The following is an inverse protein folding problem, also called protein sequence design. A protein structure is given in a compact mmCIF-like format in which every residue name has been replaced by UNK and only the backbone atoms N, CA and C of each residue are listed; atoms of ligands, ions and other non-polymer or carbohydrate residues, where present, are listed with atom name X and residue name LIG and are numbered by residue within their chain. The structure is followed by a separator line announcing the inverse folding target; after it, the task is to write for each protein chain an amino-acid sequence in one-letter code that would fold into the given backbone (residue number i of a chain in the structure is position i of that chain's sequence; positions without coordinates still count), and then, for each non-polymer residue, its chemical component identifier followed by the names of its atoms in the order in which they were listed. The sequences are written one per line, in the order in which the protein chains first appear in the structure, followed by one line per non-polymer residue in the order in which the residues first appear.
data_IF_729408331181
#
_entry.id   IF_729408331181
#
_cell.length_a   1.000
_cell.length_b   1.000
_cell.length_c   1.000
_cell.angle_alpha   90.00
_cell.angle_beta   90.00
_cell.angle_gamma   90.00
#
_symmetry.space_group_name_H-M   'P 1'
#
loop_
_entity.id
_entity.type
_entity.pdbx_description
1 polymer ?
#
# COMPACT_ATOMS: atom_id res chain seq x y z
N UNK A 1 -1.22 -22.36 -17.02
CA UNK A 1 -1.49 -23.48 -17.28
C UNK A 1 -0.62 -24.71 -17.87
N UNK A 2 -1.26 -23.63 -19.45
CA UNK A 2 -0.09 -24.26 -20.18
C UNK A 2 1.12 -25.01 -20.01
N UNK A 3 2.33 -23.86 -19.53
CA UNK A 3 3.81 -23.75 -19.36
C UNK A 3 4.04 -25.07 -18.43
N UNK A 4 3.12 -25.21 -17.19
CA UNK A 4 2.88 -26.41 -16.14
C UNK A 4 2.86 -27.86 -17.15
N UNK A 5 1.38 -27.21 -17.69
CA UNK A 5 1.32 -28.89 -18.27
C UNK A 5 2.47 -29.37 -19.15
N UNK A 6 3.16 -28.51 -19.80
CA UNK A 6 4.14 -28.71 -20.74
C UNK A 6 5.39 -29.18 -20.23
N UNK A 7 5.60 -29.02 -18.96
CA UNK A 7 6.83 -28.62 -18.25
C UNK A 7 8.01 -27.84 -18.59
N UNK A 8 7.31 -27.07 -19.29
CA UNK A 8 8.71 -26.03 -19.91
C UNK A 8 8.70 -24.98 -18.40
N UNK A 9 10.03 -24.36 -18.60
CA UNK A 9 10.85 -23.50 -17.76
C UNK A 9 9.73 -22.30 -18.00
N UNK A 10 9.77 -21.38 -17.03
CA UNK A 10 8.92 -20.20 -16.79
C UNK A 10 8.81 -19.74 -15.70
N UNK A 11 8.67 -18.13 -15.73
CA UNK A 11 8.96 -17.20 -14.05
C UNK A 11 7.21 -16.96 -13.90
N UNK A 12 7.35 -17.31 -12.78
CA UNK A 12 5.90 -16.97 -12.60
C UNK A 12 6.04 -15.74 -11.52
N UNK A 13 4.52 -15.50 -11.67
CA UNK A 13 3.97 -14.45 -10.52
C UNK A 13 3.18 -15.06 -9.64
N UNK A 14 4.47 -15.24 -8.24
CA UNK A 14 3.66 -15.95 -7.11
C UNK A 14 3.14 -14.21 -6.15
N UNK A 15 2.28 -14.55 -5.23
CA UNK A 15 1.90 -13.79 -4.60
C UNK A 15 1.74 -14.62 -3.24
N UNK A 16 2.65 -14.55 -2.30
CA UNK A 16 2.54 -15.60 -1.09
C UNK A 16 1.19 -15.31 0.06
N UNK A 17 0.74 -16.50 0.71
CA UNK A 17 -0.01 -15.98 1.97
C UNK A 17 0.53 -14.77 2.86
N UNK A 18 -0.81 -14.08 3.44
CA UNK A 18 0.08 -13.17 4.56
C UNK A 18 0.37 -14.37 5.60
N UNK A 19 1.35 -13.39 6.48
CA UNK A 19 1.77 -14.08 8.10
C UNK A 19 0.44 -13.91 8.78
N UNK A 20 0.64 -15.10 9.29
CA UNK A 20 -0.48 -15.26 10.20
C UNK A 20 -0.32 -14.51 11.46
N UNK A 21 0.53 -13.85 11.94
CA UNK A 21 0.60 -12.53 13.26
C UNK A 21 0.07 -11.17 12.26
N UNK A 22 0.38 -11.07 10.78
CA UNK A 22 -0.43 -9.61 10.09
C UNK A 22 -1.46 -9.89 10.44
N UNK A 23 -2.35 -11.24 9.93
CA UNK A 23 -3.70 -11.34 9.93
C UNK A 23 -4.19 -11.27 11.28
N UNK A 24 -3.38 -11.77 12.65
CA UNK A 24 -4.18 -11.34 14.34
C UNK A 24 -3.88 -9.68 14.02
N UNK A 25 -2.90 -9.25 13.93
CA UNK A 25 -2.84 -7.53 14.02
C UNK A 25 -3.88 -7.28 13.40
N UNK A 26 -3.93 -7.36 12.32
CA UNK A 26 -5.34 -6.66 11.43
C UNK A 26 -6.71 -7.00 12.01
N UNK A 27 -7.05 -8.32 12.43
CA UNK A 27 -8.31 -8.53 13.27
C UNK A 27 -8.10 -7.67 14.47
N UNK A 28 -7.74 -7.58 15.18
CA UNK A 28 -7.47 -6.69 16.20
C UNK A 28 -7.58 -5.41 16.42
N UNK A 29 -7.04 -5.20 14.51
CA UNK A 29 -7.25 -3.32 14.32
C UNK A 29 -8.92 -3.16 14.16
N UNK A 30 -9.22 -4.23 12.96
CA UNK A 30 -10.36 -4.25 12.64
C UNK A 30 -11.37 -3.64 13.56
N UNK A 31 -11.27 -4.92 14.67
CA UNK A 31 -12.13 -4.72 16.15
C UNK A 31 -12.18 -3.83 16.68
N UNK A 32 -11.31 -2.80 16.66
CA UNK A 32 -11.59 -1.22 17.80
C UNK A 32 -12.94 -0.52 16.92
N UNK A 33 -12.94 -1.03 15.46
CA UNK A 33 -13.77 -0.26 14.55
C UNK A 33 -15.44 -1.16 14.88
N UNK A 34 -15.35 -1.94 15.58
CA UNK A 34 -16.90 -2.81 15.66
C UNK A 34 -16.88 -3.98 14.56
N UNK A 35 -15.73 -4.22 13.73
CA UNK A 35 -15.80 -5.25 12.47
C UNK A 35 -15.52 -6.66 13.07
N UNK A 36 -16.09 -7.54 13.64
CA UNK A 36 -15.96 -9.04 13.90
C UNK A 36 -15.87 -9.51 12.61
N UNK A 37 -14.64 -10.31 12.77
CA UNK A 37 -13.88 -11.74 11.86
C UNK A 37 -13.32 -12.35 12.51
N UNK A 38 -13.60 -13.58 11.55
CA UNK A 38 -12.66 -14.76 12.11
C UNK A 38 -11.24 -15.10 12.13
N UNK A 39 -10.62 -16.13 11.93
CA UNK A 39 -9.18 -16.40 11.73
C UNK A 39 -8.33 -15.45 10.75
N UNK A 40 -9.70 -15.22 9.71
CA UNK A 40 -8.80 -15.06 8.09
C UNK A 40 -7.90 -15.53 7.51
N UNK A 41 -7.77 -17.23 7.93
CA UNK A 41 -7.13 -17.95 7.47
C UNK A 41 -7.81 -18.28 5.66
N UNK A 42 -9.02 -18.44 5.98
CA UNK A 42 -9.85 -18.69 4.50
C UNK A 42 -10.38 -17.54 3.53
N UNK A 43 -10.30 -17.66 2.49
CA UNK A 43 -10.57 -16.97 1.12
C UNK A 43 -12.31 -15.69 1.85
N UNK A 44 -13.01 -17.28 2.32
CA UNK A 44 -14.52 -16.98 2.34
C UNK A 44 -14.58 -15.64 3.90
N UNK A 45 -13.54 -15.72 4.95
CA UNK A 45 -13.52 -14.45 5.83
C UNK A 45 -12.69 -13.86 4.96
N UNK A 46 -11.62 -13.31 4.70
CA UNK A 46 -11.87 -12.24 4.13
C UNK A 46 -12.09 -11.74 3.17
N UNK A 47 -13.16 -12.72 1.99
CA UNK A 47 -13.78 -11.75 1.20
C UNK A 47 -15.32 -11.04 2.39
N UNK A 48 -15.93 -11.89 3.25
CA UNK A 48 -16.88 -11.43 4.38
C UNK A 48 -15.87 -10.14 4.90
N UNK A 49 -15.13 -9.87 5.32
CA UNK A 49 -13.88 -8.81 6.03
C UNK A 49 -14.12 -7.83 4.61
N UNK A 50 -13.75 -7.90 3.56
CA UNK A 50 -13.37 -6.91 2.41
C UNK A 50 -15.05 -6.44 2.53
N UNK A 51 -16.36 -7.26 2.39
CA UNK A 51 -17.07 -6.38 2.31
C UNK A 51 -17.91 -5.60 3.15
N UNK A 52 -17.41 -5.94 4.87
CA UNK A 52 -17.66 -5.32 5.90
C UNK A 52 -16.94 -3.88 5.47
N UNK A 53 -15.68 -3.77 5.77
CA UNK A 53 -14.73 -2.64 5.09
C UNK A 53 -15.47 -1.77 4.31
N UNK A 54 -15.84 -2.41 3.24
CA UNK A 54 -16.41 -1.59 2.05
C UNK A 54 -17.41 -0.79 2.26
N UNK A 55 -18.47 -0.81 3.63
CA UNK A 55 -19.56 -0.52 3.83
C UNK A 55 -18.86 0.57 5.09
N UNK A 56 -18.13 -0.09 6.20
CA UNK A 56 -17.78 0.98 7.04
C UNK A 56 -17.33 2.67 6.15
N UNK A 57 -17.77 3.38 7.18
CA UNK A 57 -17.27 4.71 6.72
C UNK A 57 -15.88 4.77 6.65
N UNK A 58 -14.92 4.43 7.56
CA UNK A 58 -13.67 4.14 7.79
C UNK A 58 -12.91 3.18 6.54
N UNK A 59 -13.91 2.64 5.54
CA UNK A 59 -13.42 2.06 4.46
C UNK A 59 -12.09 2.34 3.90
N UNK A 60 -11.89 3.48 4.14
CA UNK A 60 -10.40 3.41 3.04
C UNK A 60 -9.38 3.17 4.10
N UNK A 61 -9.36 3.89 5.28
CA UNK A 61 -8.19 3.08 5.99
C UNK A 61 -8.11 1.74 6.78
N UNK A 62 -9.22 1.11 6.43
CA UNK A 62 -8.97 -0.38 6.83
C UNK A 62 -8.78 -0.69 5.72
N UNK A 63 -8.99 -0.95 4.43
CA UNK A 63 -8.48 -1.34 3.40
C UNK A 63 -6.73 -1.01 3.16
N UNK A 64 -6.39 0.27 3.56
CA UNK A 64 -5.35 0.53 3.72
C UNK A 64 -4.14 -0.40 4.54
N UNK A 65 -4.29 -0.62 5.75
CA UNK A 65 -4.19 -1.30 6.81
C UNK A 65 -4.37 -3.02 6.59
N UNK A 66 -5.55 -3.04 5.88
CA UNK A 66 -5.33 -5.20 4.92
C UNK A 66 -4.86 -5.10 3.90
N UNK A 67 -4.45 -4.06 3.20
CA UNK A 67 -3.50 -4.45 1.92
C UNK A 67 -1.92 -4.26 2.81
N UNK A 68 -1.16 -3.81 3.88
CA UNK A 68 -0.62 -3.60 4.45
C UNK A 68 -0.13 -4.83 5.11
N UNK A 69 -0.99 -5.69 5.11
CA UNK A 69 -0.94 -6.68 6.11
C UNK A 69 -0.90 -8.54 4.84
N UNK A 70 -0.85 -7.79 3.58
CA UNK A 70 -0.48 -8.75 2.94
C UNK A 70 1.29 -8.88 2.36
N UNK A 71 1.67 -9.97 2.24
CA UNK A 71 3.07 -9.91 1.15
C UNK A 71 3.14 -9.01 0.06
N UNK A 72 3.87 -8.76 -0.64
CA UNK A 72 4.27 -8.15 -1.67
C UNK A 72 4.57 -9.64 -2.71
N UNK A 73 3.87 -9.48 -4.38
CA UNK A 73 3.86 -10.44 -5.57
C UNK A 73 5.62 -10.41 -5.59
N UNK A 74 5.92 -11.82 -5.71
CA UNK A 74 7.37 -11.83 -6.68
C UNK A 74 7.58 -12.47 -7.50
N UNK A 75 8.46 -12.62 -8.57
CA UNK A 75 8.84 -13.62 -9.35
C UNK A 75 9.43 -14.69 -9.14
N UNK A 76 9.17 -16.20 -9.17
CA UNK A 76 9.85 -17.66 -8.64
C UNK A 76 9.88 -18.64 -10.56
N UNK A 77 10.64 -19.32 -10.27
CA UNK A 77 10.44 -20.57 -11.19
C UNK A 77 9.47 -21.21 -11.15
N UNK A 78 8.89 -21.36 -9.96
CA UNK A 78 8.06 -22.83 -9.28
C UNK A 78 6.41 -22.06 -8.89
N UNK A 79 5.47 -22.44 -9.60
CA UNK A 79 4.48 -22.27 -9.26
C UNK A 79 3.38 -22.39 -7.88
N UNK A 80 3.94 -21.51 -7.17
CA UNK A 80 3.62 -21.25 -5.86
C UNK A 80 1.90 -20.92 -5.00
N UNK A 81 1.42 -20.49 -6.73
CA UNK A 81 0.22 -19.60 -6.68
C UNK A 81 0.41 -18.29 -6.32
N UNK A 82 -0.69 -17.42 -6.84
CA UNK A 82 -1.04 -15.77 -6.44
C UNK A 82 -2.26 -15.90 -5.71
N UNK A 83 -2.17 -15.86 -4.10
CA UNK A 83 -3.02 -15.23 -3.56
C UNK A 83 -4.41 -14.41 -3.59
N UNK A 84 -3.45 -13.05 -3.79
CA UNK A 84 -4.83 -12.03 -4.00
C UNK A 84 -5.48 -12.23 -5.66
N UNK A 85 -5.20 -13.04 -6.40
CA UNK A 85 -5.49 -13.44 -7.22
C UNK A 85 -6.64 -14.70 -7.61
N UNK A 86 -6.44 -15.36 -6.44
CA UNK A 86 -6.76 -17.35 -6.01
C UNK A 86 -6.46 -17.73 -7.60
N UNK A 87 -5.10 -17.69 -7.90
CA UNK A 87 -4.46 -18.70 -8.95
C UNK A 87 -3.71 -19.22 -8.64
N UNK A 88 -3.70 -20.54 -9.17
CA UNK A 88 -2.43 -21.87 -8.46
C UNK A 88 -0.99 -21.46 -9.93
N UNK A 89 -1.30 -21.17 -11.14
CA UNK A 89 -0.63 -21.12 -12.07
C UNK A 89 -0.73 -19.42 -12.62
N UNK A 90 0.02 -18.53 -12.14
CA UNK A 90 0.24 -17.35 -12.56
C UNK A 90 1.57 -16.75 -13.15
N UNK A 91 1.36 -16.09 -14.53
CA UNK A 91 2.50 -15.96 -15.26
C UNK A 91 2.03 -14.20 -15.62
N UNK A 92 2.91 -13.45 -15.65
CA UNK A 92 2.85 -12.46 -16.86
C UNK A 92 3.38 -12.69 -18.27
N UNK A 93 2.56 -12.35 -19.41
CA UNK A 93 2.69 -12.48 -20.82
C UNK A 93 2.31 -11.42 -21.83
N UNK A 94 1.42 -10.65 -21.24
CA UNK A 94 0.95 -9.47 -22.02
C UNK A 94 1.58 -8.19 -22.58
N UNK A 95 2.65 -8.12 -21.50
CA UNK A 95 3.63 -6.81 -21.84
C UNK A 95 4.59 -6.78 -21.94
N UNK A 96 5.39 -7.73 -22.55
CA UNK A 96 6.89 -7.75 -23.08
C UNK A 96 7.54 -6.77 -23.04
N UNK A 97 7.01 -5.66 -23.93
CA UNK A 97 8.00 -4.02 -24.05
C UNK A 97 8.28 -3.52 -23.14
N UNK A 98 8.00 -3.88 -21.58
CA UNK A 98 7.85 -3.03 -20.74
C UNK A 98 8.45 -4.06 -19.28
N UNK A 99 7.91 -5.25 -19.65
CA UNK A 99 8.02 -6.97 -18.17
C UNK A 99 9.02 -7.62 -18.85
N UNK A 100 10.07 -7.52 -18.52
CA UNK A 100 11.11 -8.91 -19.03
C UNK A 100 10.52 -10.32 -19.05
N UNK A 101 9.75 -10.23 -17.62
CA UNK A 101 9.59 -11.63 -17.64
C UNK A 101 8.93 -12.01 -18.46
N UNK A 102 7.80 -11.19 -19.05
CA UNK A 102 7.09 -11.43 -19.92
C UNK A 102 7.36 -11.89 -21.71
N UNK A 103 8.99 -11.47 -21.39
CA UNK A 103 9.70 -11.38 -22.27
C UNK A 103 10.46 -12.81 -22.44
N UNK A 104 11.06 -13.18 -21.32
CA UNK A 104 11.17 -14.72 -20.97
C UNK A 104 10.64 -15.20 -21.16
N UNK A 105 9.21 -15.49 -20.70
CA UNK A 105 8.21 -16.45 -21.41
C UNK A 105 7.54 -17.13 -22.44
N UNK A 106 7.72 -15.73 -23.32
CA UNK A 106 7.62 -15.72 -24.74
C UNK A 106 8.57 -16.39 -25.71
N UNK A 107 9.61 -16.56 -24.89
CA UNK A 107 10.96 -17.21 -25.87
C UNK A 107 10.54 -18.68 -25.05
N UNK A 108 10.79 -18.81 -23.87
CA UNK A 108 10.18 -20.17 -23.72
C UNK A 108 8.79 -20.72 -24.37
N UNK A 109 7.68 -19.88 -24.94
CA UNK A 109 6.64 -20.68 -25.59
C UNK A 109 7.47 -20.70 -27.24
N UNK A 110 7.89 -19.73 -27.79
CA UNK A 110 8.82 -20.28 -28.90
C UNK A 110 9.47 -21.26 -28.98
N UNK A 111 10.67 -21.43 -28.26
CA UNK A 111 11.68 -22.66 -28.86
C UNK A 111 10.74 -23.77 -28.21
N UNK A 112 9.20 -23.88 -27.55
CA UNK A 112 8.71 -25.20 -27.27
C UNK A 112 8.23 -25.05 -28.57
N UNK A 113 7.54 -24.16 -29.82
CA UNK A 113 7.06 -24.16 -30.82
C UNK A 113 7.66 -24.67 -32.15
N UNK A 114 8.83 -24.16 -32.18
CA UNK A 114 10.02 -24.52 -32.94
C UNK A 114 10.72 -25.29 -32.40
N UNK A 115 10.43 -26.31 -31.69
CA UNK A 115 11.46 -27.28 -30.91
C UNK A 115 12.73 -26.80 -30.70
N UNK A 116 13.57 -25.89 -30.60
CA UNK A 116 14.70 -25.39 -30.47
C UNK A 116 14.82 -25.44 -28.66
N UNK A 117 16.48 -25.37 -28.33
CA UNK A 117 16.87 -25.39 -26.78
C UNK A 117 17.68 -24.01 -26.81
N UNK A 118 17.19 -22.78 -26.89
CA UNK A 118 18.25 -21.79 -26.73
C UNK A 118 18.64 -22.42 -25.30
N UNK A 119 20.11 -22.16 -25.13
CA UNK A 119 21.19 -21.89 -24.04
C UNK A 119 21.09 -21.07 -23.04
N UNK A 120 20.20 -21.28 -21.87
CA UNK A 120 20.26 -20.17 -20.66
C UNK A 120 21.65 -19.85 -20.40
N UNK A 121 21.83 -18.27 -20.19
CA UNK A 121 22.98 -17.62 -19.39
C UNK A 121 22.68 -18.05 -18.24
N UNK A 122 21.89 -17.94 -17.38
CA UNK A 122 21.54 -18.03 -15.88
C UNK A 122 20.54 -18.90 -15.22
N UNK A 123 20.34 -19.23 -14.22
CA UNK A 123 19.42 -20.40 -14.02
C UNK A 123 18.49 -19.32 -13.83
N UNK A 124 17.44 -19.89 -13.86
CA UNK A 124 15.85 -19.82 -13.30
C UNK A 124 15.52 -18.65 -12.10
N UNK A 125 15.89 -19.20 -11.23
CA UNK A 125 15.89 -19.05 -9.97
C UNK A 125 16.84 -17.52 -9.61
N UNK A 126 17.92 -17.21 -10.30
CA UNK A 126 18.61 -16.54 -9.74
C UNK A 126 18.09 -15.35 -11.25
N UNK A 127 17.59 -15.20 -12.34
CA UNK A 127 16.67 -14.43 -12.91
C UNK A 127 15.34 -13.66 -12.27
N UNK A 128 14.33 -14.71 -11.80
CA UNK A 128 13.62 -14.79 -11.23
C UNK A 128 13.85 -13.88 -9.75
N UNK A 129 14.49 -13.86 -9.01
CA UNK A 129 15.14 -13.00 -7.88
C UNK A 129 15.88 -11.92 -8.28
N UNK A 130 16.55 -11.78 -9.91
CA UNK A 130 16.95 -10.10 -10.16
C UNK A 130 15.76 -9.55 -10.40
N UNK A 131 14.40 -10.17 -11.05
CA UNK A 131 13.73 -9.71 -11.66
C UNK A 131 12.42 -9.36 -10.87
N UNK A 132 12.60 -9.31 -9.50
CA UNK A 132 11.77 -9.06 -8.47
C UNK A 132 12.43 -8.08 -7.58
N UNK A 133 13.54 -7.76 -7.63
CA UNK A 133 14.39 -6.59 -7.26
C UNK A 133 13.95 -5.96 -8.27
N UNK A 134 14.60 -6.04 -9.36
CA UNK A 134 13.95 -4.50 -10.53
C UNK A 134 13.27 -4.26 -10.57
N UNK A 135 11.92 -5.35 -10.23
CA UNK A 135 10.76 -4.36 -10.69
C UNK A 135 10.23 -3.71 -9.40
N UNK A 136 10.79 -4.41 -8.06
CA UNK A 136 11.02 -3.22 -6.91
C UNK A 136 11.22 -1.82 -7.24
N UNK A 137 12.32 -1.55 -7.59
CA UNK A 137 13.39 -0.66 -7.76
C UNK A 137 12.82 -0.04 -8.87
N UNK A 138 12.04 -0.22 -9.85
CA UNK A 138 11.28 0.47 -10.21
C UNK A 138 9.86 0.93 -9.78
N UNK A 139 9.41 0.37 -9.02
CA UNK A 139 7.88 0.89 -8.35
C UNK A 139 8.60 1.80 -7.44
N UNK A 140 9.51 1.68 -6.73
CA UNK A 140 9.87 2.42 -5.86
C UNK A 140 9.96 4.16 -6.50
N UNK A 141 10.95 3.89 -7.55
CA UNK A 141 11.70 5.31 -8.90
C UNK A 141 10.31 5.93 -8.84
N UNK A 142 9.32 5.38 -9.48
CA UNK A 142 7.76 5.62 -9.73
C UNK A 142 7.39 6.77 -8.39
N UNK A 143 7.28 5.69 -7.51
CA UNK A 143 6.67 6.65 -6.03
C UNK A 143 7.33 7.49 -6.51
N UNK A 144 8.92 7.57 -5.95
CA UNK A 144 9.31 9.00 -4.90
C UNK A 144 9.72 9.90 -6.44
N UNK A 145 9.27 9.52 -7.63
CA UNK A 145 9.49 10.97 -8.85
C UNK A 145 7.37 11.30 -8.25
N UNK A 146 6.73 10.41 -8.09
CA UNK A 146 5.57 11.30 -8.60
C UNK A 146 5.36 12.24 -7.14
N UNK A 147 6.04 11.62 -5.84
CA UNK A 147 6.12 12.21 -4.44
C UNK A 147 7.56 13.98 -4.54
N UNK A 148 8.35 13.48 -5.63
CA UNK A 148 8.87 14.69 -5.63
C UNK A 148 8.27 15.39 -6.28
N UNK A 149 7.57 15.45 -7.27
CA UNK A 149 6.21 16.39 -8.16
C UNK A 149 5.34 16.92 -7.37
N UNK A 150 4.69 16.20 -6.41
CA UNK A 150 3.49 16.39 -5.31
C UNK A 150 3.86 17.58 -4.38
N UNK A 151 5.23 16.78 -4.06
CA UNK A 151 6.16 18.00 -2.72
C UNK A 151 6.36 19.56 -3.84
N UNK A 152 6.76 19.71 -4.94
CA UNK A 152 6.68 20.47 -5.82
C UNK A 152 5.77 21.26 -6.04
N UNK A 153 4.75 20.99 -6.65
CA UNK A 153 3.08 21.65 -6.27
C UNK A 153 2.80 21.73 -5.18
N UNK A 154 2.65 21.39 -3.86
CA UNK A 154 2.40 21.79 -2.72
C UNK A 154 3.16 23.08 -2.05
N UNK A 155 4.57 23.32 -2.63
CA UNK A 155 5.79 24.11 -2.32
C UNK A 155 4.80 25.22 -2.72
N UNK A 156 4.40 25.53 -3.94
CA UNK A 156 3.91 26.30 -4.61
C UNK A 156 2.92 27.17 -3.97
N UNK A 157 1.75 26.64 -3.21
CA UNK A 157 0.95 26.75 -2.73
C UNK A 157 0.89 27.19 -1.19
N UNK A 158 2.61 27.50 -0.65
CA UNK A 158 2.76 27.55 0.39
C UNK A 158 2.92 29.26 0.35
N UNK A 159 2.22 30.71 1.50
CA UNK A 159 2.17 31.86 1.46
C UNK A 159 1.34 32.42 0.22
N UNK A 160 0.04 31.49 -0.34
CA UNK A 160 -0.87 31.78 -0.73
C UNK A 160 -2.11 32.75 -0.03
N UNK A 161 -2.51 33.40 -0.44
CA UNK A 161 -3.43 34.52 0.95
C UNK A 161 -4.90 34.36 -0.53
N UNK A 162 -6.00 33.75 0.13
CA UNK A 162 -6.37 32.77 1.12
C UNK A 162 -5.37 31.76 1.05
N UNK A 163 -5.50 31.08 1.88
CA UNK A 163 -5.01 29.93 1.96
C UNK A 163 -5.77 28.71 1.51
N UNK A 164 -4.75 27.60 0.61
CA UNK A 164 -5.93 26.75 -0.16
C UNK A 164 -6.07 25.60 1.28
N UNK A 165 -7.13 25.06 0.77
CA UNK A 165 -7.80 24.65 2.10
C UNK A 165 -8.62 23.27 1.69
N UNK A 166 -7.38 21.87 2.07
CA UNK A 166 -7.48 20.53 1.22
C UNK A 166 -8.26 20.02 2.55
N UNK A 167 -9.55 19.06 1.81
CA UNK A 167 -9.86 18.20 2.71
C UNK A 167 -9.30 17.01 2.91
N UNK A 168 -8.51 16.18 3.89
CA UNK A 168 -8.09 15.18 4.09
C UNK A 168 -8.78 14.40 5.20
N UNK A 169 -8.28 12.92 5.54
CA UNK A 169 -8.38 11.68 6.64
C UNK A 169 -7.34 11.55 7.37
N UNK A 170 -7.36 11.60 8.59
CA UNK A 170 -7.06 11.07 9.48
C UNK A 170 -6.37 9.26 9.35
N UNK A 171 -5.31 9.11 9.02
CA UNK A 171 -5.31 7.45 8.28
C UNK A 171 -3.98 7.32 9.41
N UNK A 172 -3.41 7.86 10.82
CA UNK A 172 -2.48 7.21 11.35
C UNK A 172 -2.40 8.45 12.69
N UNK A 173 -2.09 7.33 14.43
CA UNK A 173 -1.97 8.61 15.26
C UNK A 173 -0.87 8.32 15.81
N UNK A 174 0.65 9.42 15.60
CA UNK A 174 1.23 9.10 16.34
C UNK A 174 2.01 10.12 17.63
N UNK A 175 2.97 9.68 18.53
CA UNK A 175 2.99 10.32 19.47
C UNK A 175 3.13 11.77 19.42
N UNK A 176 3.87 12.26 17.94
CA UNK A 176 4.17 13.96 17.83
C UNK A 176 2.99 14.61 16.94
N UNK A 177 1.79 13.78 16.80
CA UNK A 177 0.91 14.10 15.95
C UNK A 177 0.16 13.21 14.93
N UNK A 178 -0.35 13.80 13.73
CA UNK A 178 -1.00 12.53 13.06
C UNK A 178 -0.65 12.47 11.66
N UNK A 179 -1.16 11.25 10.93
CA UNK A 179 -0.81 11.34 9.61
C UNK A 179 -2.01 11.56 8.85
N UNK A 180 -2.22 12.49 8.09
CA UNK A 180 -3.26 12.41 7.27
C UNK A 180 -3.31 11.97 5.52
N UNK A 181 -3.96 11.98 4.99
CA UNK A 181 -4.07 11.88 3.17
C UNK A 181 -5.32 12.66 2.76
N UNK A 182 -5.02 13.16 1.90
CA UNK A 182 -5.12 14.19 1.04
C UNK A 182 -6.10 12.77 -0.08
N UNK A 183 -7.66 13.76 0.23
CA UNK A 183 -8.89 12.98 -0.67
C UNK A 183 -8.85 12.77 -2.03
N UNK A 184 -8.06 14.59 -2.71
CA UNK A 184 -8.10 14.64 -3.60
C UNK A 184 -6.97 13.84 -4.47
N UNK A 185 -5.51 14.36 -4.06
CA UNK A 185 -4.47 13.61 -4.49
C UNK A 185 -3.75 12.39 -3.93
N UNK A 186 -4.38 12.06 -2.95
CA UNK A 186 -4.10 11.07 -2.00
C UNK A 186 -2.45 10.96 -1.34
N UNK A 187 -2.21 12.28 -1.58
CA UNK A 187 -0.98 12.39 -0.88
C UNK A 187 -0.87 12.31 0.36
N UNK A 188 -0.11 11.47 1.30
CA UNK A 188 0.24 11.86 2.57
C UNK A 188 0.93 12.45 3.42
N UNK A 189 0.69 13.36 4.34
CA UNK A 189 0.91 14.34 5.17
C UNK A 189 1.22 14.23 7.04
N UNK A 190 1.55 15.12 7.70
CA UNK A 190 1.91 15.17 8.38
C UNK A 190 1.39 15.98 9.46
N UNK A 191 0.07 16.18 10.31
CA UNK A 191 -0.11 17.39 10.93
C UNK A 191 1.00 17.13 12.10
N UNK A 192 1.72 18.23 12.90
CA UNK A 192 2.52 17.95 14.16
C UNK A 192 1.26 18.60 15.24
N UNK A 193 1.35 17.88 16.27
CA UNK A 193 0.76 18.25 17.35
C UNK A 193 1.28 20.20 18.02
N UNK A 194 2.48 20.31 17.78
CA UNK A 194 2.88 21.45 17.89
C UNK A 194 1.88 22.63 17.08
N UNK A 195 1.42 22.14 15.98
CA UNK A 195 0.51 23.16 15.09
C UNK A 195 -0.82 23.30 15.45
N UNK A 196 -1.63 22.29 16.81
CA UNK A 196 -2.88 22.37 17.27
C UNK A 196 -2.77 23.39 18.48
N UNK A 197 -3.82 24.06 19.17
CA UNK A 197 -3.91 24.86 20.09
C UNK A 197 -3.64 24.45 21.51
N UNK A 198 -2.59 24.72 22.19
CA UNK A 198 -1.60 24.25 23.21
C UNK A 198 -2.66 24.02 24.64
N UNK A 199 -3.56 24.68 24.51
CA UNK A 199 -4.81 24.91 25.62
C UNK A 199 -5.29 23.94 25.62
N UNK A 200 -5.99 23.06 24.65
CA UNK A 200 -6.27 22.00 24.42
C UNK A 200 -6.09 21.01 24.94
N UNK A 201 -4.32 20.74 25.05
CA UNK A 201 -3.61 19.69 25.73
C UNK A 201 -3.93 18.62 25.31
N UNK A 202 -3.83 18.07 23.84
CA UNK A 202 -4.02 16.93 23.16
C UNK A 202 -3.10 15.67 23.69
N UNK A 203 -3.81 14.21 23.59
CA UNK A 203 -3.14 13.25 24.66
C UNK A 203 -3.49 11.72 23.60
N UNK A 204 -3.00 11.48 23.25
CA UNK A 204 -3.51 10.01 22.69
C UNK A 204 -4.24 9.02 23.76
N UNK A 205 -4.94 8.20 23.05
CA UNK A 205 -5.98 7.05 23.66
C UNK A 205 -5.05 6.08 23.87
N UNK A 206 -5.42 4.94 25.10
CA UNK A 206 -4.81 4.10 25.17
C UNK A 206 -4.55 3.23 23.71
N UNK A 207 -5.35 3.39 22.98
CA UNK A 207 -5.58 2.35 21.89
C UNK A 207 -4.86 2.83 20.82
N UNK A 208 -4.07 4.29 20.65
CA UNK A 208 -4.06 4.87 19.63
C UNK A 208 -4.89 5.25 18.44
N UNK A 209 -5.85 5.60 18.85
CA UNK A 209 -7.06 5.81 17.75
C UNK A 209 -7.93 7.22 17.77
N UNK A 210 -7.60 7.88 18.90
CA UNK A 210 -7.56 9.10 18.70
C UNK A 210 -6.84 10.11 19.42
N UNK A 211 -6.91 11.06 19.40
CA UNK A 211 -6.14 12.24 20.15
C UNK A 211 -7.80 13.41 21.15
N UNK A 212 -7.59 13.04 22.19
CA UNK A 212 -8.47 13.47 23.24
C UNK A 212 -7.47 14.79 23.74
N UNK A 213 -8.55 15.97 23.73
CA UNK A 213 -8.79 17.58 24.46
C UNK A 213 -8.29 17.33 25.95
N UNK A 214 -7.81 18.53 26.95
CA UNK A 214 -8.36 18.61 27.88
C UNK A 214 -9.90 18.65 28.03
N UNK A 215 -10.59 18.95 27.20
CA UNK A 215 -12.21 19.10 26.91
C UNK A 215 -12.43 17.49 26.22
N UNK A 216 -12.76 16.60 26.77
CA UNK A 216 -13.21 14.99 25.71
C UNK A 216 -14.09 15.59 24.42
N UNK A 217 -14.98 16.79 24.44
CA UNK A 217 -15.66 16.79 22.65
C UNK A 217 -14.50 17.71 22.00
N UNK A 218 -13.42 17.98 22.57
CA UNK A 218 -12.33 18.08 21.43
C UNK A 218 -11.33 16.80 21.11
N UNK A 219 -12.08 15.70 20.12
CA UNK A 219 -11.47 15.10 19.70
C UNK A 219 -11.07 14.90 18.45
N UNK A 220 -9.77 14.54 18.06
CA UNK A 220 -9.56 13.98 16.84
C UNK A 220 -9.37 12.11 16.37
N UNK A 221 -10.17 12.03 15.63
CA UNK A 221 -10.21 10.17 15.67
C UNK A 221 -9.34 9.65 14.34
N UNK A 222 -8.89 8.74 14.10
CA UNK A 222 -8.52 8.06 13.02
C UNK A 222 -9.92 7.34 11.89
N UNK A 223 -9.64 8.00 10.63
CA UNK A 223 -10.66 8.12 10.05
C UNK A 223 -11.61 9.31 9.84
N UNK A 224 -11.02 10.31 10.74
CA UNK A 224 -12.35 11.33 10.47
C UNK A 224 -11.55 12.12 9.74
N UNK A 225 -12.79 12.73 8.77
CA UNK A 225 -12.49 13.44 8.04
C UNK A 225 -12.37 15.23 8.22
N UNK A 226 -11.08 15.75 7.73
CA UNK A 226 -10.56 17.17 8.42
C UNK A 226 -10.22 18.08 7.59
N UNK A 227 -9.95 19.55 7.21
CA UNK A 227 -9.58 20.47 6.60
C UNK A 227 -8.35 20.89 7.08
N UNK A 228 -7.77 21.46 6.11
CA UNK A 228 -6.03 21.36 6.40
C UNK A 228 -5.74 22.38 5.56
N UNK A 229 -4.62 23.05 6.00
CA UNK A 229 -3.99 23.69 5.18
C UNK A 229 -2.61 23.62 5.07
N UNK A 230 -1.40 23.71 4.16
CA UNK A 230 -0.27 23.44 3.76
C UNK A 230 0.48 24.20 4.99
N UNK A 231 1.68 23.57 5.91
CA UNK A 231 2.11 24.33 6.94
C UNK A 231 4.00 24.27 6.56
N UNK A 232 3.98 23.35 6.01
CA UNK A 232 5.75 23.12 5.84
C UNK A 232 5.66 22.46 4.51
N UNK A 233 6.74 22.63 3.75
CA UNK A 233 7.08 21.04 2.58
C UNK A 233 8.43 21.15 2.85
N UNK A 234 8.76 19.91 3.38
CA UNK A 234 10.35 19.49 3.47
C UNK A 234 11.06 18.97 2.35
N UNK A 235 11.68 19.36 1.54
CA UNK A 235 12.14 18.67 0.14
C UNK A 235 13.33 17.74 0.18
N UNK A 236 13.92 18.10 1.21
CA UNK A 236 15.21 16.97 1.78
C UNK A 236 14.40 15.67 2.49
N UNK A 237 13.45 15.62 2.95
CA UNK A 237 12.92 14.72 3.84
C UNK A 237 11.75 14.14 3.32
N UNK A 238 11.77 14.83 2.13
CA UNK A 238 10.28 14.52 1.57
C UNK A 238 9.00 14.32 2.21
N UNK A 239 8.85 15.67 2.85
CA UNK A 239 7.89 15.60 4.08
C UNK A 239 6.85 16.44 3.50
N UNK A 240 5.38 16.74 3.64
CA UNK A 240 4.12 17.39 3.77
C UNK A 240 3.85 17.53 5.42
N UNK A 241 4.13 18.95 5.97
CA UNK A 241 3.44 19.22 7.10
C UNK A 241 2.21 20.00 6.97
N UNK A 242 1.14 19.69 7.82
CA UNK A 242 -0.02 20.42 7.52
C UNK A 242 -0.73 20.86 8.67
N UNK A 243 -1.44 21.79 8.81
CA UNK A 243 -2.40 22.72 9.80
C UNK A 243 -3.27 22.14 9.81
N UNK A 244 -4.28 22.25 10.54
CA UNK A 244 -6.10 22.43 10.82
C UNK A 244 -6.14 23.90 10.11
N UNK A 245 -7.23 23.89 9.27
CA UNK A 245 -7.86 25.22 8.85
C UNK A 245 -8.29 25.74 9.33
#
# INVERSE_FOLDING_TARGET
KHIRNKKLKGIFRVHPEPELENLDELRTFVALFGISCGELTSRKEINKLLFNINKHPLGQVLRIKFLRSMKQACYRETPDGHYGLAKRDYLHFTSPIRRYSDLVVHRTVEDWLHKEKRKAKESQESLAKHLSVTERNSVDAERESVKDKLLLFYKRGIGQHPPVVHKAVITEIARKGFFIELVDTMARGFVPIRTLPRELGYRITNNGTALVGRNPKNKLKLGQEIKVVIYKVFTSDKQLDFKLA
#
